data_IF_833368288191
#
_entry.id   IF_833368288191
#
_cell.length_a   1.000
_cell.length_b   1.000
_cell.length_c   1.000
_cell.angle_alpha   90.00
_cell.angle_beta   90.00
_cell.angle_gamma   90.00
#
_symmetry.space_group_name_H-M   'P 1'
#
loop_
_entity.id
_entity.type
_entity.pdbx_description
1 polymer ?
#
# COMPACT_ATOMS: atom_id res chain seq x y z
N UNK A 1 7.38 -8.00 12.01
CA UNK A 1 8.23 -8.94 11.52
C UNK A 1 9.51 -8.35 12.49
N UNK A 2 10.17 -9.73 12.34
CA UNK A 2 11.65 -9.64 12.98
C UNK A 2 12.65 -8.51 12.54
N UNK A 3 12.76 -9.08 11.17
CA UNK A 3 13.49 -7.73 10.30
C UNK A 3 13.37 -6.40 10.66
N UNK A 4 11.78 -5.98 10.32
CA UNK A 4 11.37 -4.49 10.37
C UNK A 4 11.48 -4.14 12.20
N UNK A 5 11.51 -4.91 12.97
CA UNK A 5 12.05 -4.51 14.83
C UNK A 5 13.45 -4.52 14.52
N UNK A 6 14.34 -5.46 14.25
CA UNK A 6 15.47 -5.37 14.03
C UNK A 6 15.88 -3.88 13.67
N UNK A 7 15.48 -3.67 12.27
CA UNK A 7 15.79 -1.96 11.38
C UNK A 7 15.45 -1.21 12.23
N UNK A 8 14.72 -1.03 12.89
CA UNK A 8 13.93 0.01 13.44
C UNK A 8 14.65 0.37 14.87
N UNK A 9 15.03 -0.76 15.82
CA UNK A 9 16.12 -0.81 16.97
C UNK A 9 17.24 -0.11 16.40
N UNK A 10 18.22 -0.71 14.96
CA UNK A 10 19.67 -0.36 14.82
C UNK A 10 19.02 1.14 14.56
N UNK A 11 18.53 1.84 13.41
CA UNK A 11 18.09 3.42 13.27
C UNK A 11 17.58 4.14 14.16
N UNK A 12 17.26 3.50 15.36
CA UNK A 12 16.41 4.55 16.46
C UNK A 12 18.19 4.71 17.52
N UNK A 13 18.86 3.43 17.60
CA UNK A 13 19.79 3.90 18.93
C UNK A 13 21.22 3.05 18.32
N UNK A 14 21.41 2.61 17.05
CA UNK A 14 22.19 2.51 16.82
C UNK A 14 23.86 3.30 16.96
N UNK A 15 24.89 2.85 16.50
CA UNK A 15 25.85 3.90 16.22
C UNK A 15 25.90 3.96 14.46
N UNK A 16 26.67 5.02 13.93
CA UNK A 16 26.89 5.41 12.80
C UNK A 16 27.60 3.81 12.03
N UNK A 17 28.62 3.13 12.62
CA UNK A 17 28.90 2.27 12.17
C UNK A 17 27.73 1.00 12.35
N UNK A 18 27.24 0.72 13.37
CA UNK A 18 25.88 -0.10 12.87
C UNK A 18 24.79 -0.15 11.86
N UNK A 19 24.56 1.65 11.82
CA UNK A 19 23.64 1.85 10.95
C UNK A 19 24.16 1.43 9.62
N UNK A 20 25.38 1.98 9.19
CA UNK A 20 26.07 1.48 8.23
C UNK A 20 26.37 -0.03 7.89
N UNK A 21 26.77 -0.83 8.61
CA UNK A 21 26.62 -1.93 8.43
C UNK A 21 25.15 -2.88 7.86
N UNK A 22 23.84 -2.12 8.82
CA UNK A 22 22.78 -2.64 8.46
C UNK A 22 22.42 -2.42 6.96
N UNK A 23 22.89 -1.08 6.40
CA UNK A 23 22.33 -0.76 5.38
C UNK A 23 23.00 -1.22 4.30
N UNK A 24 24.57 -1.91 4.80
CA UNK A 24 25.40 -2.52 3.53
C UNK A 24 24.38 -4.13 3.61
N UNK A 25 23.56 -4.70 4.23
CA UNK A 25 22.99 -6.00 4.35
C UNK A 25 22.38 -5.85 2.67
N UNK A 26 21.88 -4.50 2.84
CA UNK A 26 20.73 -4.23 2.13
C UNK A 26 21.30 -3.89 0.25
N UNK A 27 22.03 -3.68 0.51
CA UNK A 27 22.91 -2.71 -0.43
C UNK A 27 22.70 -1.34 -0.56
N UNK A 28 22.22 -0.66 0.16
CA UNK A 28 22.12 0.34 0.77
C UNK A 28 22.82 1.33 1.30
N UNK A 29 24.13 1.19 1.81
CA UNK A 29 24.92 2.02 2.23
C UNK A 29 25.18 2.98 2.17
N UNK A 30 24.91 3.65 0.56
CA UNK A 30 24.97 5.37 0.18
C UNK A 30 24.06 5.78 0.62
N UNK A 31 22.43 5.22 0.61
CA UNK A 31 21.61 6.37 1.19
C UNK A 31 21.80 7.30 2.73
N UNK A 32 21.97 7.94 2.34
CA UNK A 32 22.01 9.06 3.40
C UNK A 32 21.10 9.40 4.27
N UNK A 33 19.85 9.05 4.26
CA UNK A 33 18.59 9.53 5.43
C UNK A 33 18.19 8.43 5.81
N UNK A 34 18.14 7.54 7.25
CA UNK A 34 17.51 6.43 7.36
C UNK A 34 16.16 6.46 7.11
N UNK A 35 15.14 7.14 6.96
CA UNK A 35 13.74 7.38 6.44
C UNK A 35 13.29 6.77 5.09
N UNK A 36 14.47 6.99 4.17
CA UNK A 36 14.80 6.92 2.36
C UNK A 36 14.89 5.85 2.42
N UNK A 37 15.98 5.00 3.67
CA UNK A 37 16.80 3.50 3.61
C UNK A 37 15.06 2.91 3.82
N UNK A 38 14.41 3.46 4.98
CA UNK A 38 13.44 2.65 5.66
C UNK A 38 12.40 2.57 4.72
N UNK A 39 11.83 3.43 3.69
CA UNK A 39 10.94 3.09 2.56
C UNK A 39 11.30 2.42 2.01
N UNK A 40 12.28 2.03 1.35
CA UNK A 40 12.65 1.25 -0.29
C UNK A 40 12.20 0.17 1.02
N UNK A 41 12.39 -0.50 1.81
CA UNK A 41 12.07 -1.46 2.45
C UNK A 41 10.50 -2.09 2.83
N UNK A 42 9.63 -1.06 2.05
CA UNK A 42 8.22 -1.32 2.12
C UNK A 42 7.87 -1.63 0.53
N UNK A 43 9.00 -1.23 -0.28
CA UNK A 43 8.51 -1.59 -1.69
C UNK A 43 8.11 -2.36 -2.42
N UNK A 44 8.14 -4.00 -1.74
CA UNK A 44 7.63 -5.38 -2.23
C UNK A 44 6.27 -5.47 -2.19
N UNK A 45 5.74 -4.37 -1.04
CA UNK A 45 4.72 -4.61 -0.31
C UNK A 45 3.04 -4.04 -1.06
N UNK A 46 3.91 -3.01 -1.66
CA UNK A 46 3.36 -2.19 -2.42
C UNK A 46 2.28 -2.77 -3.82
N UNK A 47 3.50 -3.73 -4.46
CA UNK A 47 3.12 -4.91 -5.17
C UNK A 47 1.89 -5.65 -4.81
N UNK A 48 1.32 -6.15 -3.59
CA UNK A 48 0.10 -6.83 -3.44
C UNK A 48 -1.06 -6.28 -3.81
N UNK A 49 -0.93 -5.16 -4.14
CA UNK A 49 -2.18 -4.46 -4.60
C UNK A 49 -2.37 -4.88 -6.38
N UNK A 50 -1.38 -5.16 -6.77
CA UNK A 50 -1.08 -4.49 -8.28
C UNK A 50 -1.39 -6.70 -8.71
N UNK A 51 -1.97 -7.44 -7.99
CA UNK A 51 -1.92 -8.95 -7.74
C UNK A 51 -3.21 -9.01 -8.48
N UNK A 52 -3.30 -9.83 -9.38
CA UNK A 52 -4.47 -10.56 -9.89
C UNK A 52 -5.03 -11.64 -10.37
N UNK A 53 -6.09 -12.71 -10.46
CA UNK A 53 -5.78 -13.86 -10.36
C UNK A 53 -5.02 -14.57 -11.46
N UNK A 54 -4.85 -13.74 -12.74
CA UNK A 54 -4.06 -14.45 -13.76
C UNK A 54 -2.39 -14.50 -13.06
N UNK A 55 -1.88 -12.90 -12.26
CA UNK A 55 -0.55 -13.13 -12.37
C UNK A 55 0.41 -13.72 -11.80
N UNK A 56 -0.33 -15.68 -11.15
CA UNK A 56 -0.12 -16.80 -10.30
C UNK A 56 0.95 -17.00 -11.20
N UNK A 57 1.21 -16.56 -12.34
CA UNK A 57 2.75 -17.12 -12.91
C UNK A 57 3.88 -16.37 -13.36
N UNK A 58 3.60 -14.96 -13.38
CA UNK A 58 4.40 -13.62 -13.50
C UNK A 58 5.34 -13.65 -12.62
N UNK A 59 7.13 -12.79 -13.20
CA UNK A 59 8.47 -12.61 -12.38
C UNK A 59 8.08 -12.41 -11.14
N UNK A 60 8.86 -13.86 -10.13
CA UNK A 60 8.95 -13.77 -8.59
C UNK A 60 9.76 -12.93 -8.06
N UNK A 61 10.07 -11.93 -8.94
CA UNK A 61 11.01 -10.64 -8.48
C UNK A 61 10.45 -9.77 -8.14
N UNK A 62 9.32 -9.50 -8.73
CA UNK A 62 8.10 -8.37 -9.09
C UNK A 62 7.40 -8.57 -8.05
N UNK A 63 6.78 -9.76 -7.76
CA UNK A 63 5.91 -9.72 -6.45
C UNK A 63 6.02 -10.28 -4.99
N UNK A 64 5.15 -9.50 -4.13
CA UNK A 64 5.06 -9.56 -2.47
C UNK A 64 5.28 -11.33 -2.10
N UNK A 65 4.59 -11.95 -3.21
CA UNK A 65 4.45 -13.57 -3.14
C UNK A 65 6.05 -13.86 -2.83
N UNK A 66 6.41 -13.41 -3.82
CA UNK A 66 8.13 -13.68 -4.37
C UNK A 66 8.84 -13.43 -3.12
N UNK A 67 8.85 -12.26 -2.67
CA UNK A 67 9.97 -11.72 -1.54
C UNK A 67 8.72 -12.48 -0.26
N UNK A 68 8.05 -12.86 -0.09
CA UNK A 68 7.33 -13.84 1.29
C UNK A 68 8.50 -15.15 1.16
N UNK A 69 8.19 -15.63 -0.24
CA UNK A 69 8.74 -17.07 -0.65
C UNK A 69 10.52 -16.85 -0.22
N UNK A 70 11.17 -15.66 -0.69
CA UNK A 70 12.26 -15.30 -0.53
C UNK A 70 13.01 -15.10 1.18
N UNK A 71 11.81 -14.72 2.12
CA UNK A 71 12.06 -14.89 3.26
C UNK A 71 11.82 -15.85 4.38
N UNK A 72 10.89 -16.67 3.49
CA UNK A 72 10.27 -18.02 4.60
C UNK A 72 10.75 -19.44 3.78
N UNK A 73 11.68 -19.62 3.13
CA UNK A 73 12.20 -20.45 2.36
C UNK A 73 14.05 -20.72 2.85
N UNK A 74 14.80 -21.61 2.71
CA UNK A 74 15.63 -22.30 3.09
C UNK A 74 15.72 -23.33 2.63
N UNK A 75 17.23 -23.34 1.75
CA UNK A 75 17.61 -23.93 0.33
C UNK A 75 18.50 -24.91 1.79
N UNK A 76 18.16 -26.50 1.37
CA UNK A 76 19.05 -27.59 2.15
C UNK A 76 19.60 -28.41 0.99
N UNK A 77 20.90 -28.33 0.16
CA UNK A 77 21.36 -29.23 -0.76
C UNK A 77 20.48 -28.73 -1.60
N UNK A 78 19.74 -29.40 -2.64
CA UNK A 78 18.81 -29.01 -3.85
C UNK A 78 17.42 -28.84 -3.47
N UNK A 79 16.94 -28.92 -1.94
CA UNK A 79 15.58 -28.67 -1.60
C UNK A 79 15.51 -27.67 -1.35
N UNK A 80 13.94 -27.07 -1.16
CA UNK A 80 13.54 -25.76 -0.75
C UNK A 80 12.51 -26.61 -0.03
N UNK A 81 12.67 -25.78 1.43
CA UNK A 81 11.77 -26.03 2.43
C UNK A 81 11.56 -24.85 2.95
N UNK A 82 10.44 -24.89 2.97
CA UNK A 82 9.29 -23.77 3.70
C UNK A 82 9.35 -23.70 5.51
N UNK A 83 10.05 -22.58 6.17
CA UNK A 83 10.25 -22.68 7.86
C UNK A 83 8.85 -22.63 7.93
N UNK A 84 8.71 -23.08 9.58
CA UNK A 84 7.92 -23.07 9.97
C UNK A 84 7.32 -21.74 10.40
N UNK A 85 6.95 -21.87 12.04
CA UNK A 85 6.10 -20.14 12.74
C UNK A 85 6.82 -19.29 13.05
N UNK A 86 8.38 -20.10 13.13
CA UNK A 86 9.69 -19.57 13.73
C UNK A 86 10.41 -18.98 12.47
N UNK A 87 10.04 -19.00 11.73
CA UNK A 87 10.32 -18.16 10.08
C UNK A 87 12.59 -19.41 10.34
N UNK A 88 12.72 -18.34 9.00
CA UNK A 88 14.32 -19.03 8.84
C UNK A 88 15.41 -18.32 9.36
N UNK A 89 14.74 -17.73 11.26
CA UNK A 89 15.35 -16.82 11.73
C UNK A 89 16.18 -15.75 11.54
N UNK A 90 16.46 -14.63 12.34
CA UNK A 90 16.47 -12.91 12.30
C UNK A 90 17.98 -13.29 11.04
N UNK A 91 18.81 -13.68 11.38
CA UNK A 91 20.35 -13.44 10.36
C UNK A 91 20.45 -14.21 9.29
N UNK A 92 18.90 -15.12 8.61
CA UNK A 92 18.70 -15.61 7.32
C UNK A 92 17.89 -14.61 6.95
N UNK A 93 17.35 -14.30 6.96
CA UNK A 93 15.75 -13.13 6.91
C UNK A 93 16.60 -12.02 6.82
N UNK A 94 17.41 -11.38 7.51
CA UNK A 94 17.73 -10.15 7.42
C UNK A 94 18.81 -10.43 5.81
N UNK A 95 19.72 -11.28 5.31
CA UNK A 95 20.62 -11.63 4.35
C UNK A 95 19.70 -11.58 3.16
N UNK A 96 18.54 -12.48 3.24
CA UNK A 96 17.31 -13.14 2.14
C UNK A 96 16.47 -11.43 1.66
N UNK A 97 16.19 -10.30 2.83
CA UNK A 97 15.74 -9.47 2.45
C UNK A 97 16.30 -8.36 2.06
N UNK A 98 17.75 -8.04 2.75
CA UNK A 98 18.73 -7.64 1.72
C UNK A 98 18.67 -7.59 0.73
N UNK A 99 18.96 -9.20 -0.07
CA UNK A 99 19.02 -9.78 -1.42
C UNK A 99 18.31 -9.34 -2.43
N UNK A 100 16.94 -9.13 -1.40
CA UNK A 100 15.73 -8.85 -2.17
C UNK A 100 15.37 -7.40 -2.45
N UNK A 101 15.90 -6.30 -1.45
CA UNK A 101 15.60 -5.35 -1.63
C UNK A 101 16.74 -4.74 -3.16
N UNK A 102 18.26 -5.26 -3.14
CA UNK A 102 19.31 -5.06 -3.52
C UNK A 102 18.51 -5.31 -4.70
N UNK A 103 17.72 -6.67 -5.10
CA UNK A 103 17.49 -7.24 -6.65
C UNK A 103 16.28 -6.00 -6.90
N UNK A 104 15.27 -5.78 -6.39
CA UNK A 104 13.95 -4.74 -6.28
C UNK A 104 14.50 -3.39 -6.82
N UNK A 105 15.63 -2.55 -5.93
CA UNK A 105 15.70 -1.77 -6.65
C UNK A 105 16.71 -1.36 -8.11
N UNK A 106 16.96 -2.62 -7.95
CA UNK A 106 18.01 -2.24 -9.32
C UNK A 106 17.37 -2.53 -10.52
N UNK A 107 15.95 -3.17 -10.63
CA UNK A 107 14.98 -4.14 -11.06
C UNK A 107 14.17 -2.70 -11.28
N UNK A 108 12.92 -2.36 -10.65
CA UNK A 108 11.92 -1.45 -10.09
C UNK A 108 12.11 -0.04 -9.94
N UNK A 109 13.07 0.39 -9.12
CA UNK A 109 12.85 1.97 -8.72
C UNK A 109 14.04 2.73 -8.77
N UNK A 110 15.34 1.99 -9.32
CA UNK A 110 16.37 2.71 -9.84
C UNK A 110 17.35 2.16 -10.68
N UNK A 111 16.95 1.49 -11.63
CA UNK A 111 17.26 0.85 -12.65
C UNK A 111 18.44 1.48 -13.54
N UNK A 112 18.64 2.54 -13.71
CA UNK A 112 19.70 2.99 -14.93
C UNK A 112 20.94 3.74 -13.59
N UNK A 113 20.82 3.53 -12.23
CA UNK A 113 21.51 4.41 -11.46
C UNK A 113 22.54 3.06 -10.91
N UNK A 114 24.12 3.62 -10.92
CA UNK A 114 25.29 3.12 -10.19
C UNK A 114 24.83 2.40 -8.59
N UNK A 115 25.50 1.91 -7.47
CA UNK A 115 25.53 1.77 -6.49
C UNK A 115 25.68 2.61 -5.52
N UNK A 116 27.02 3.77 -6.36
CA UNK A 116 27.33 5.02 -5.33
C UNK A 116 26.61 5.60 -5.74
N UNK A 117 25.06 5.79 -6.86
CA UNK A 117 24.62 6.77 -6.95
C UNK A 117 22.91 6.47 -6.36
N UNK A 118 22.71 5.39 -5.84
CA UNK A 118 21.52 5.70 -5.26
C UNK A 118 21.18 6.03 -4.53
N UNK A 119 21.54 7.14 -3.50
CA UNK A 119 20.87 8.04 -2.88
C UNK A 119 20.62 9.36 -3.94
N UNK A 120 20.86 9.60 -5.17
CA UNK A 120 20.19 10.66 -5.76
C UNK A 120 19.32 9.92 -6.45
N UNK A 121 18.71 8.52 -6.55
CA UNK A 121 17.63 8.11 -7.18
C UNK A 121 16.80 7.82 -6.26
N UNK A 122 16.80 7.28 -4.41
CA UNK A 122 16.11 7.04 -3.87
C UNK A 122 15.88 8.11 -2.51
N UNK A 123 16.64 9.55 -2.73
CA UNK A 123 16.24 10.27 -1.78
C UNK A 123 15.42 11.33 -1.87
N UNK A 124 14.46 11.23 -0.77
CA UNK A 124 13.09 11.92 -0.57
C UNK A 124 13.64 13.47 -0.23
N UNK A 125 14.80 14.33 -0.01
CA UNK A 125 15.29 14.82 0.76
C UNK A 125 15.79 16.13 -0.38
N UNK A 126 16.04 15.72 -2.14
CA UNK A 126 16.57 16.42 -2.69
C UNK A 126 15.01 16.96 -3.87
N UNK A 127 15.26 19.07 -3.11
CA UNK A 127 14.17 19.71 -3.59
C UNK A 127 14.31 19.55 -4.84
N UNK A 128 15.62 19.77 -5.51
CA UNK A 128 15.61 19.70 -7.05
C UNK A 128 15.74 17.88 -7.92
N UNK A 129 14.85 16.81 -7.22
CA UNK A 129 14.69 15.57 -8.03
C UNK A 129 13.44 16.23 -9.06
N UNK A 130 13.05 15.46 -10.06
CA UNK A 130 12.37 15.36 -11.27
C UNK A 130 10.78 15.22 -10.77
N UNK A 131 11.04 14.16 -9.56
CA UNK A 131 9.55 13.91 -8.81
C UNK A 131 9.13 15.35 -8.37
N UNK A 132 9.67 16.36 -7.82
CA UNK A 132 8.75 18.08 -7.30
C UNK A 132 8.87 18.76 -8.32
N UNK A 133 9.73 18.71 -9.21
CA UNK A 133 10.49 19.75 -10.16
C UNK A 133 9.81 19.60 -11.37
N UNK A 134 9.11 18.06 -11.98
CA UNK A 134 8.62 18.06 -13.26
C UNK A 134 7.05 18.28 -13.02
N UNK A 135 6.44 19.91 -14.02
CA UNK A 135 5.44 20.23 -14.12
C UNK A 135 4.78 20.43 -15.41
N UNK A 136 4.99 19.13 -16.47
CA UNK A 136 4.38 19.24 -17.44
C UNK A 136 3.70 18.29 -17.46
N UNK A 137 2.87 18.43 -18.33
CA UNK A 137 0.84 18.05 -18.14
C UNK A 137 0.47 17.33 -19.48
N UNK A 138 0.05 16.26 -19.08
CA UNK A 138 -0.72 15.66 -18.07
C UNK A 138 0.62 15.12 -17.33
N UNK A 139 0.36 15.25 -15.66
CA UNK A 139 1.15 14.78 -14.65
C UNK A 139 -0.08 14.40 -13.21
N UNK A 140 -0.25 13.38 -13.33
CA UNK A 140 -1.10 12.75 -12.82
C UNK A 140 -0.67 12.52 -11.44
N UNK A 141 0.89 11.84 -11.13
CA UNK A 141 1.23 11.39 -10.34
C UNK A 141 1.38 13.03 -9.20
N UNK A 142 1.24 14.19 -9.68
CA UNK A 142 1.69 14.99 -9.26
C UNK A 142 0.16 16.00 -8.61
N UNK A 143 -0.65 15.21 -9.67
CA UNK A 143 -2.13 15.67 -9.55
C UNK A 143 -2.67 15.09 -7.71
N UNK A 144 -2.34 13.45 -8.05
CA UNK A 144 -2.94 12.77 -7.13
C UNK A 144 -1.55 12.94 -5.69
N UNK A 145 -0.73 13.68 -5.32
CA UNK A 145 0.58 14.19 -4.63
C UNK A 145 -0.38 15.38 -4.12
N UNK A 146 -1.04 16.29 -5.02
CA UNK A 146 -1.89 17.48 -4.62
C UNK A 146 -3.37 17.23 -3.39
N UNK A 147 -3.61 15.80 -4.18
CA UNK A 147 -4.65 15.50 -3.00
C UNK A 147 -4.53 14.99 -2.13
N UNK A 148 -3.51 14.16 -2.08
CA UNK A 148 -2.69 13.69 -0.75
C UNK A 148 -2.24 14.32 0.37
N UNK A 149 -1.91 15.56 -0.25
CA UNK A 149 -1.52 16.95 0.39
C UNK A 149 -1.82 17.72 1.27
N UNK A 150 -3.84 17.97 0.32
CA UNK A 150 -4.91 19.00 0.53
C UNK A 150 -5.65 18.30 1.33
N UNK A 151 -5.98 17.22 0.75
CA UNK A 151 -7.41 16.48 1.21
C UNK A 151 -7.48 15.57 2.02
N UNK A 152 -6.83 14.75 1.31
CA UNK A 152 -6.73 12.69 1.89
C UNK A 152 -5.60 12.24 2.83
N UNK A 153 -4.86 12.81 2.98
CA UNK A 153 -3.31 12.38 3.95
C UNK A 153 -3.42 11.16 4.00
N UNK A 154 -3.93 10.59 2.14
CA UNK A 154 -3.67 9.21 2.18
C UNK A 154 -2.01 8.71 1.95
N UNK A 155 -1.33 8.37 3.38
CA UNK A 155 0.01 7.89 3.55
C UNK A 155 -0.38 6.85 4.43
N UNK A 156 0.98 5.93 3.72
CA UNK A 156 1.04 4.71 4.10
C UNK A 156 1.96 4.37 5.00
N UNK A 157 1.20 4.37 6.60
CA UNK A 157 2.34 4.79 7.60
C UNK A 157 2.43 3.17 8.28
N UNK A 158 3.87 3.13 9.32
CA UNK A 158 3.92 2.41 10.01
C UNK A 158 2.43 2.13 10.96
N UNK A 159 2.06 0.84 11.54
CA UNK A 159 1.01 1.12 12.81
C UNK A 159 1.56 1.92 14.32
N UNK A 160 0.87 2.39 15.25
CA UNK A 160 1.34 2.68 16.36
C UNK A 160 1.92 2.03 16.61
N UNK A 161 3.19 2.08 17.89
CA UNK A 161 4.32 1.41 18.46
C UNK A 161 3.47 0.48 19.41
N UNK A 162 2.55 0.81 20.08
CA UNK A 162 1.76 0.12 20.56
C UNK A 162 0.56 -0.27 20.37
N UNK A 163 0.38 -0.58 19.00
CA UNK A 163 -0.77 -0.93 18.37
C UNK A 163 -0.72 -2.63 18.23
N UNK A 164 -1.97 -3.16 18.28
CA UNK A 164 -2.15 -4.88 18.64
C UNK A 164 -1.58 -5.22 17.52
N UNK A 165 -0.99 -4.81 16.19
CA UNK A 165 -0.68 -5.04 15.30
C UNK A 165 0.73 -5.33 15.05
N UNK A 166 1.06 -6.64 14.42
CA UNK A 166 2.65 -6.77 14.15
C UNK A 166 3.12 -6.05 13.28
N UNK A 167 3.84 -4.86 12.90
CA UNK A 167 4.89 -4.46 12.79
C UNK A 167 5.48 -4.73 11.46
N UNK A 168 5.21 -4.53 9.89
CA UNK A 168 5.75 -5.21 8.83
C UNK A 168 6.35 -3.81 7.97
N UNK A 169 5.68 -2.49 8.50
CA UNK A 169 6.49 -1.58 7.85
C UNK A 169 6.97 -0.64 8.75
N UNK A 170 8.52 -0.01 8.34
CA UNK A 170 9.38 0.75 9.46
C UNK A 170 9.51 1.68 10.02
N UNK A 171 9.28 1.90 11.11
CA UNK A 171 9.02 3.36 12.26
C UNK A 171 8.82 4.69 11.75
N UNK A 172 10.29 4.74 10.81
CA UNK A 172 10.25 6.12 10.16
C UNK A 172 9.59 5.85 8.89
N UNK A 173 8.23 4.74 8.92
CA UNK A 173 7.43 5.48 7.43
C UNK A 173 6.54 5.77 8.13
N UNK A 174 6.00 6.99 8.48
CA UNK A 174 5.01 7.72 9.50
C UNK A 174 4.14 8.95 8.70
N UNK A 175 3.67 9.53 9.39
CA UNK A 175 2.39 10.41 8.75
C UNK A 175 3.97 11.69 8.46
N UNK A 176 5.11 12.49 9.41
CA UNK A 176 5.72 13.08 8.92
C UNK A 176 6.70 12.65 8.23
N UNK A 177 6.99 11.74 7.97
CA UNK A 177 8.04 11.30 6.61
C UNK A 177 6.96 11.58 5.26
N UNK A 178 6.04 11.30 4.81
CA UNK A 178 4.95 11.50 3.80
C UNK A 178 4.91 13.28 4.09
N UNK A 179 4.02 13.97 4.88
CA UNK A 179 3.80 15.34 4.69
C UNK A 179 5.28 16.13 4.23
N UNK A 180 6.34 16.31 4.85
CA UNK A 180 7.81 16.74 4.69
C UNK A 180 7.96 16.63 3.35
N UNK A 181 6.98 16.09 2.04
CA UNK A 181 7.94 15.85 0.72
C UNK A 181 6.73 17.34 -0.19
N UNK A 182 5.25 17.32 0.68
CA UNK A 182 4.37 18.36 0.13
C UNK A 182 5.00 19.53 0.26
N UNK A 183 5.71 20.41 0.64
CA UNK A 183 5.95 21.52 0.87
C UNK A 183 7.26 21.65 -0.76
N UNK A 184 7.89 20.41 -0.98
CA UNK A 184 8.80 20.06 -1.94
C UNK A 184 7.77 19.98 -3.29
N UNK A 185 6.88 19.18 -3.55
CA UNK A 185 6.03 19.32 -4.68
C UNK A 185 5.03 20.47 -4.42
N UNK A 186 4.94 21.34 -4.23
CA UNK A 186 3.83 21.93 -4.21
C UNK A 186 4.32 23.65 -3.35
N UNK A 187 5.62 23.88 -3.52
CA UNK A 187 5.87 25.68 -3.06
C UNK A 187 5.30 26.22 -3.00
N UNK A 188 4.75 27.62 -1.86
CA UNK A 188 3.86 28.24 -1.40
C UNK A 188 3.58 28.93 -2.99
N UNK A 189 3.04 29.20 -3.50
CA UNK A 189 2.51 30.14 -4.52
C UNK A 189 1.94 31.68 -4.06
N UNK A 190 1.51 32.09 -5.12
CA UNK A 190 0.65 33.46 -5.16
C UNK A 190 -0.88 33.17 -5.13
N UNK A 191 -1.10 32.09 -5.98
CA UNK A 191 -2.50 31.42 -6.07
C UNK A 191 -3.01 30.12 -5.27
N UNK A 192 -1.58 29.63 -4.83
CA UNK A 192 -1.66 28.13 -3.92
C UNK A 192 -1.01 27.88 -2.90
N UNK A 193 -1.50 27.73 -1.98
CA UNK A 193 -0.78 26.95 -0.81
C UNK A 193 -1.42 25.83 -0.22
N UNK A 194 -0.57 24.88 0.31
CA UNK A 194 -1.11 23.48 0.40
C UNK A 194 -1.02 23.61 2.03
N UNK A 195 -2.28 23.00 2.79
CA UNK A 195 -2.21 23.59 4.41
C UNK A 195 -1.20 22.64 4.78
N UNK A 196 -0.81 23.51 5.98
CA UNK A 196 0.33 22.20 6.99
C UNK A 196 0.10 21.05 7.21
N UNK A 197 -1.17 20.68 7.17
CA UNK A 197 -1.82 18.97 7.29
C UNK A 197 -2.85 19.13 6.81
N UNK A 198 -3.31 17.46 5.77
CA UNK A 198 -4.03 17.33 5.35
C UNK A 198 -5.28 17.77 5.70
N UNK A 199 -6.52 17.63 5.32
CA UNK A 199 -8.02 17.76 6.03
C UNK A 199 -8.61 16.64 6.02
N UNK A 200 -8.07 15.81 6.28
CA UNK A 200 -8.50 13.94 6.42
C UNK A 200 -9.76 13.99 7.06
N UNK A 201 -9.68 14.61 8.42
CA UNK A 201 -10.58 14.24 9.66
C UNK A 201 -11.56 15.19 8.98
N UNK A 202 -11.22 16.42 8.68
CA UNK A 202 -13.06 17.48 8.00
C UNK A 202 -13.42 16.60 7.09
N UNK A 203 -13.22 16.11 6.05
CA UNK A 203 -13.40 15.19 4.83
C UNK A 203 -14.53 13.70 5.50
N UNK A 204 -13.34 13.50 6.36
CA UNK A 204 -14.57 11.84 7.22
C UNK A 204 -15.18 12.87 7.97
N UNK A 205 -15.26 13.80 8.84
CA UNK A 205 -16.54 13.94 9.03
C UNK A 205 -17.67 14.60 8.69
N UNK A 206 -17.19 15.11 7.15
CA UNK A 206 -18.61 15.70 6.25
C UNK A 206 -19.29 14.45 5.70
N UNK A 207 -18.33 13.43 4.81
CA UNK A 207 -19.28 12.49 4.30
C UNK A 207 -19.10 10.96 5.19
N UNK A 208 -18.54 11.02 6.33
CA UNK A 208 -18.93 10.42 7.42
C UNK A 208 -18.01 8.52 7.63
N UNK A 209 -16.91 9.48 6.69
CA UNK A 209 -15.54 7.91 6.72
C UNK A 209 -16.19 6.73 6.88
N UNK A 210 -16.19 6.24 7.90
CA UNK A 210 -15.99 4.63 7.77
C UNK A 210 -17.25 3.84 8.52
N UNK A 211 -18.53 5.55 9.07
CA UNK A 211 -19.53 5.70 9.68
C UNK A 211 -20.43 5.77 8.46
N UNK A 212 -20.12 5.72 6.85
CA UNK A 212 -21.25 6.04 5.67
C UNK A 212 -21.94 5.25 5.47
N UNK A 213 -23.34 5.09 5.51
CA UNK A 213 -24.41 4.40 5.23
C UNK A 213 -24.17 3.33 6.26
N UNK A 214 -23.53 3.04 7.55
CA UNK A 214 -23.70 2.42 8.70
C UNK A 214 -24.79 2.68 9.57
N UNK A 215 -25.87 3.33 9.85
CA UNK A 215 -27.24 4.12 10.07
C UNK A 215 -28.48 3.99 8.62
N UNK A 216 -27.86 3.81 8.04
CA UNK A 216 -29.04 3.99 6.76
C UNK A 216 -28.86 3.68 5.41
N UNK A 217 -28.82 2.92 4.80
CA UNK A 217 -29.23 2.29 3.21
C UNK A 217 -28.28 3.51 2.32
N UNK A 218 -27.64 3.65 1.39
CA UNK A 218 -27.51 4.75 0.65
C UNK A 218 -27.87 4.22 -0.79
N UNK A 219 -29.05 4.42 -1.22
CA UNK A 219 -29.75 4.43 -2.37
C UNK A 219 -28.61 4.32 -3.42
N UNK A 220 -28.91 3.12 -4.32
CA UNK A 220 -28.36 3.15 -5.80
C UNK A 220 -26.72 2.76 -5.72
N UNK A 221 -25.98 2.35 -4.60
CA UNK A 221 -24.54 2.27 -4.34
C UNK A 221 -24.46 0.97 -3.72
N UNK A 222 -23.86 -0.20 -4.17
CA UNK A 222 -22.33 -0.88 -3.91
C UNK A 222 -21.31 -0.96 -3.77
N UNK A 223 -21.11 -1.34 -2.58
CA UNK A 223 -20.10 -1.97 -2.05
C UNK A 223 -19.06 -2.95 -2.15
N UNK A 224 -18.21 -3.15 -3.01
CA UNK A 224 -17.00 -3.96 -3.05
C UNK A 224 -15.99 -3.82 -2.32
N UNK A 225 -15.32 -5.01 -1.87
CA UNK A 225 -13.97 -5.10 -1.10
C UNK A 225 -13.46 -6.51 -1.52
N UNK A 226 -12.50 -6.84 -2.17
CA UNK A 226 -11.43 -7.88 -1.89
C UNK A 226 -11.24 -8.56 -0.81
N UNK A 227 -11.53 -9.65 -0.22
CA UNK A 227 -10.70 -10.12 1.24
C UNK A 227 -9.68 -9.80 1.62
N UNK A 228 -8.39 -10.03 0.29
CA UNK A 228 -7.32 -9.40 1.00
C UNK A 228 -6.31 -8.28 0.29
N UNK A 229 -7.51 -7.18 -0.30
CA UNK A 229 -7.27 -5.86 -0.53
C UNK A 229 -6.84 -4.87 0.27
N UNK A 230 -5.68 -4.28 0.22
CA UNK A 230 -5.03 -3.82 1.24
C UNK A 230 -5.76 -2.59 1.80
N UNK A 231 -6.56 -2.00 0.73
CA UNK A 231 -7.50 -0.67 1.15
C UNK A 231 -8.80 -1.38 1.40
N UNK A 232 -9.11 -2.41 1.99
CA UNK A 232 -10.38 -3.10 2.52
C UNK A 232 -10.18 -1.93 3.71
N UNK A 233 -8.70 -1.99 4.79
CA UNK A 233 -9.17 -1.23 6.25
C UNK A 233 -9.49 0.02 5.85
N UNK A 234 -8.93 0.68 4.64
CA UNK A 234 -9.57 2.28 4.25
C UNK A 234 -11.24 2.45 4.06
N UNK A 235 -11.66 1.22 3.43
CA UNK A 235 -13.07 1.38 3.34
C UNK A 235 -14.33 0.94 4.81
N UNK A 236 -15.59 0.80 4.05
CA UNK A 236 -16.66 1.01 5.08
C UNK A 236 -16.31 -0.90 5.66
N UNK A 237 -15.79 -1.84 4.99
CA UNK A 237 -15.57 -2.82 4.97
C UNK A 237 -14.22 -3.07 5.89
N UNK A 238 -13.88 -2.31 6.50
CA UNK A 238 -12.72 -2.19 7.65
C UNK A 238 -13.09 -2.75 8.54
N UNK A 239 -12.04 -3.86 8.97
CA UNK A 239 -12.13 -5.08 10.16
C UNK A 239 -12.00 -3.84 11.67
N UNK A 240 -11.31 -3.17 11.24
CA UNK A 240 -10.62 -1.94 12.24
C UNK A 240 -11.03 -0.73 12.55
N UNK A 241 -12.18 -0.02 11.65
CA UNK A 241 -12.80 1.27 11.71
C UNK A 241 -13.60 1.05 11.56
N UNK A 242 -14.27 0.20 10.44
CA UNK A 242 -15.69 0.35 10.05
C UNK A 242 -16.94 -0.29 11.49
N UNK A 243 -18.12 0.22 11.69
CA UNK A 243 -19.13 -0.44 12.76
C UNK A 243 -19.14 -1.96 12.36
N UNK A 244 -19.10 -2.76 13.59
CA UNK A 244 -19.42 -4.35 13.74
C UNK A 244 -17.93 -4.53 13.21
N UNK A 245 -16.88 -4.72 12.75
CA UNK A 245 -16.07 -4.58 12.07
C UNK A 245 -16.23 -4.75 10.65
N UNK A 246 -16.70 -4.02 10.21
CA UNK A 246 -17.09 -4.13 8.65
C UNK A 246 -17.98 -5.36 8.03
N UNK A 247 -18.89 -6.33 9.05
CA UNK A 247 -19.50 -6.59 9.10
C UNK A 247 -21.33 -6.35 8.07
N UNK A 248 -21.39 -5.44 7.33
CA UNK A 248 -22.75 -4.83 7.09
C UNK A 248 -23.24 -5.79 6.47
N UNK A 249 -25.01 -5.75 6.54
CA UNK A 249 -25.44 -6.68 5.68
C UNK A 249 -25.76 -6.46 4.25
N UNK A 250 -25.49 -7.86 3.67
CA UNK A 250 -25.30 -7.47 2.26
C UNK A 250 -26.84 -7.62 1.58
N UNK A 251 -27.66 -6.82 1.57
CA UNK A 251 -29.68 -6.79 1.42
C UNK A 251 -29.42 -6.25 0.01
N UNK A 252 -30.54 -6.55 -1.21
CA UNK A 252 -30.91 -6.13 -1.98
C UNK A 252 -30.93 -4.47 -2.67
N UNK A 253 -31.37 -3.74 -1.42
CA UNK A 253 -31.56 -2.75 -1.01
C UNK A 253 -30.02 -1.76 -0.80
N UNK A 254 -29.34 -2.80 -0.23
CA UNK A 254 -28.21 -1.91 0.21
C UNK A 254 -27.16 -2.80 0.04
N UNK A 255 -26.55 -2.82 -1.37
CA UNK A 255 -25.68 -4.49 -2.12
C UNK A 255 -24.21 -4.22 -0.80
N UNK A 256 -23.77 -5.08 -0.57
CA UNK A 256 -22.64 -4.83 0.35
C UNK A 256 -21.75 -6.28 0.17
N UNK A 257 -20.46 -6.82 -0.25
CA UNK A 257 -19.88 -7.99 -0.37
C UNK A 257 -18.28 -7.71 -0.75
N UNK A 258 -17.57 -8.69 0.77
CA UNK A 258 -16.07 -8.61 -0.01
C UNK A 258 -15.91 -10.50 -0.51
N UNK A 259 -14.81 -9.83 -1.62
CA UNK A 259 -15.03 -10.91 -2.48
C UNK A 259 -14.01 -11.99 -2.11
N UNK A 260 -14.22 -13.06 -1.67
CA UNK A 260 -12.83 -14.04 -1.66
C UNK A 260 -12.36 -14.62 -2.28
N UNK A 261 -11.16 -14.36 -1.13
CA UNK A 261 -9.40 -14.54 -2.32
C UNK A 261 -9.06 -13.75 -3.35
N UNK A 262 -9.98 -12.37 -3.69
CA UNK A 262 -9.49 -11.12 -4.35
C UNK A 262 -8.95 -10.32 -3.30
N UNK A 263 -7.86 -9.57 -4.44
CA UNK A 263 -7.41 -8.24 -3.86
C UNK A 263 -7.78 -7.23 -4.43
N UNK A 264 -7.21 -6.37 -5.02
CA UNK A 264 -7.91 -5.02 -4.96
C UNK A 264 -8.25 -4.78 -6.40
N UNK A 265 -9.21 -4.25 -6.84
CA UNK A 265 -9.85 -4.39 -7.86
C UNK A 265 -10.43 -5.35 -8.89
N UNK A 266 -10.42 -6.42 -8.07
CA UNK A 266 -10.82 -7.82 -9.13
C UNK A 266 -12.40 -7.73 -9.99
N UNK A 267 -12.96 -6.73 -9.43
CA UNK A 267 -14.38 -6.83 -9.63
C UNK A 267 -14.39 -6.01 -11.18
N UNK A 268 -13.36 -5.29 -11.61
CA UNK A 268 -13.17 -5.23 -12.93
C UNK A 268 -12.66 -5.28 -13.96
N UNK A 269 -12.04 -6.96 -13.41
CA UNK A 269 -11.76 -8.12 -14.65
C UNK A 269 -12.74 -8.29 -15.46
N UNK A 270 -13.21 -8.55 -16.55
CA UNK A 270 -13.51 -8.74 -17.16
C UNK A 270 -12.90 -9.72 -18.39
N UNK A 271 -11.90 -10.64 -17.93
CA UNK A 271 -11.49 -11.90 -18.13
C UNK A 271 -12.56 -13.17 -18.73
N UNK A 272 -12.56 -13.64 -19.41
CA UNK A 272 -13.41 -14.60 -20.07
C UNK A 272 -13.06 -16.34 -18.72
N UNK A 273 -12.15 -16.26 -18.61
CA UNK A 273 -12.03 -17.00 -16.79
C UNK A 273 -12.03 -16.90 -16.37
N UNK A 274 -12.27 -15.40 -15.66
CA UNK A 274 -12.17 -14.86 -14.64
C UNK A 274 -12.41 -15.56 -13.17
N UNK A 275 -11.83 -15.75 -11.95
CA UNK A 275 -12.32 -16.88 -10.83
C UNK A 275 -14.47 -16.70 -10.71
N UNK A 276 -14.54 -17.84 -9.91
CA UNK A 276 -15.72 -17.84 -9.80
C UNK A 276 -16.10 -16.76 -8.56
N UNK A 277 -15.12 -16.40 -8.06
CA UNK A 277 -15.80 -14.80 -6.89
C UNK A 277 -15.78 -13.71 -7.71
N UNK A 278 -14.96 -13.64 -8.45
CA UNK A 278 -15.27 -12.40 -9.41
C UNK A 278 -16.57 -12.80 -10.56
N UNK A 279 -16.65 -13.80 -11.24
CA UNK A 279 -18.13 -14.19 -12.18
C UNK A 279 -19.09 -14.09 -10.98
N UNK A 280 -19.49 -14.43 -9.96
CA UNK A 280 -20.54 -14.26 -8.84
C UNK A 280 -20.86 -12.82 -8.05
N UNK A 281 -19.51 -11.92 -8.01
CA UNK A 281 -19.89 -10.58 -7.63
C UNK A 281 -20.33 -9.63 -8.89
N UNK A 282 -20.19 -10.22 -10.24
CA UNK A 282 -20.10 -9.58 -11.21
C UNK A 282 -22.21 -9.84 -11.49
N UNK A 283 -22.79 -10.88 -11.25
CA UNK A 283 -23.69 -11.63 -11.27
C UNK A 283 -24.75 -10.94 -9.96
N UNK A 284 -24.11 -10.49 -8.85
CA UNK A 284 -24.52 -9.82 -8.46
C UNK A 284 -24.66 -8.26 -8.70
N UNK A 285 -23.54 -7.65 -9.20
CA UNK A 285 -23.78 -6.55 -10.12
C UNK A 285 -24.70 -6.10 -11.03
N UNK A 286 -25.01 -6.94 -11.95
CA UNK A 286 -25.65 -6.59 -13.04
C UNK A 286 -27.22 -6.99 -12.30
N UNK A 287 -27.51 -7.78 -11.58
CA UNK A 287 -28.71 -7.88 -10.76
C UNK A 287 -28.76 -6.48 -9.80
N UNK A 288 -27.96 -6.29 -9.24
CA UNK A 288 -28.40 -5.00 -8.49
C UNK A 288 -28.96 -3.16 -9.61
N UNK A 289 -28.17 -3.32 -10.74
CA UNK A 289 -28.33 -2.51 -11.68
C UNK A 289 -29.88 -2.90 -12.67
N UNK A 290 -30.06 -3.83 -12.72
CA UNK A 290 -31.25 -4.04 -13.28
C UNK A 290 -32.35 -3.26 -12.36
N UNK A 291 -32.33 -3.97 -11.02
CA UNK A 291 -33.09 -3.79 -10.17
C UNK A 291 -33.46 -2.04 -9.93
N UNK A 292 -32.01 -1.26 -10.53
CA UNK A 292 -31.59 0.24 -10.12
C UNK A 292 -32.95 0.83 -11.14
N UNK A 293 -32.43 0.37 -12.58
CA UNK A 293 -33.05 0.71 -13.61
C UNK A 293 -34.53 0.59 -14.02
N UNK A 294 -35.14 -0.74 -13.43
CA UNK A 294 -36.14 -0.99 -13.34
C UNK A 294 -37.25 -0.03 -12.27
N UNK A 295 -36.54 0.26 -11.43
CA UNK A 295 -37.17 1.21 -10.06
C UNK A 295 -37.62 3.00 -10.61
N UNK A 296 -35.95 2.97 -11.79
CA UNK A 296 -36.24 4.05 -12.01
C UNK A 296 -37.67 4.49 -13.42
N UNK A 297 -37.17 3.47 -14.00
CA UNK A 297 -38.54 3.25 -15.16
C UNK A 297 -39.91 3.63 -14.76
N UNK A 298 -39.95 2.74 -13.48
CA UNK A 298 -41.38 3.65 -12.80
C UNK A 298 -42.44 4.50 -12.42
N UNK A 299 -40.58 5.62 -11.94
CA UNK A 299 -40.99 7.34 -11.46
C UNK A 299 -41.03 8.18 -12.35
N UNK A 300 -42.28 8.30 -12.68
CA UNK A 300 -42.86 9.58 -13.61
C UNK A 300 -41.65 10.73 -13.41
N UNK A 301 -41.26 11.02 -14.20
CA UNK A 301 -40.57 12.32 -14.27
C UNK A 301 -40.92 13.81 -14.86
#
# INVERSE_FOLDING_TARGET
>A
MRVVAHVDQTLASGTVTQIKKLKTIFGLQNVKHNDDFASVLVSPLYAWQDTYSQDVNDDVVSTTQGFCDQLETVVVGKKVHYAGANGTGLASALVSYGQWISKWVASNLCPDSLPNELNDCLSTHNAQSDVYTNITIPNDDRAWWYQCCTVFGFFMTAPPADGPQPRIVPALQNAAYWQRMCPLYFPPGKLNAIPPKPQAVAINKKWGGWQIGSNSCIENLFWINGEFDPWRSASINSDYGAPGGGKRADTPSCPDTIMAGAEHGWDGDDDYDAPLSVRRVHAKVIAAIKRWLAVWATKKH
#
